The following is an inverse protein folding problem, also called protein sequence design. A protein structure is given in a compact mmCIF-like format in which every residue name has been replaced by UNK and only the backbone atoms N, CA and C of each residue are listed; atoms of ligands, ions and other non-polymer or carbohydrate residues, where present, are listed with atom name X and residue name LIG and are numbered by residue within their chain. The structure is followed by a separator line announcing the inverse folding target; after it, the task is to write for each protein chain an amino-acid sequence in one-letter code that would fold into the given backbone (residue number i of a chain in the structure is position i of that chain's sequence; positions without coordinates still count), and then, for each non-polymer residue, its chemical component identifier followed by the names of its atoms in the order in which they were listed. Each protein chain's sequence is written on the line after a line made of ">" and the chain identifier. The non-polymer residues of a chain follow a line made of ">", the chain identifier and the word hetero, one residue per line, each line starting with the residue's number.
data_IF_728521863359
#
_entry.id   IF_728521863359
#
_cell.length_a   1.000
_cell.length_b   1.000
_cell.length_c   1.000
_cell.angle_alpha   90.00
_cell.angle_beta   90.00
_cell.angle_gamma   90.00
#
_symmetry.space_group_name_H-M   'P 1'
#
loop_
_entity.id
_entity.type
_entity.pdbx_description
1 polymer ?
#
# COMPACT_ATOMS: atom_id res chain seq x y z
N UNK A 1 2.24 19.77 9.19
CA UNK A 1 0.79 19.06 9.36
C UNK A 1 1.09 17.87 10.30
N UNK A 2 0.06 18.35 11.09
CA UNK A 2 -0.05 17.05 12.46
C UNK A 2 -0.84 15.68 11.87
N UNK A 3 -0.41 14.19 12.53
CA UNK A 3 -1.44 13.29 12.53
C UNK A 3 -2.39 14.06 12.63
N UNK A 4 -3.55 12.92 12.55
CA UNK A 4 -5.21 13.13 13.23
C UNK A 4 -5.23 12.25 14.25
N UNK A 5 -4.59 11.48 13.79
CA UNK A 5 -4.89 10.05 14.79
C UNK A 5 -4.14 10.04 16.42
N UNK A 6 -2.87 10.47 16.33
CA UNK A 6 -1.77 10.99 17.59
C UNK A 6 -1.43 11.78 17.59
N UNK A 7 -1.25 13.15 16.89
CA UNK A 7 -1.13 14.44 17.06
C UNK A 7 0.28 14.66 16.43
N UNK A 8 1.10 13.17 16.34
CA UNK A 8 2.49 13.46 15.38
C UNK A 8 2.57 14.46 14.66
N UNK A 9 4.32 15.21 14.31
CA UNK A 9 4.05 15.61 12.88
C UNK A 9 4.65 14.48 11.81
N UNK A 10 3.85 14.79 10.74
CA UNK A 10 3.77 14.55 9.61
C UNK A 10 5.20 14.58 8.52
N UNK A 11 6.04 13.56 8.20
CA UNK A 11 6.63 13.75 8.18
C UNK A 11 6.83 13.45 6.23
N UNK A 12 7.08 14.13 4.61
CA UNK A 12 7.11 13.51 3.59
C UNK A 12 8.18 12.84 3.05
N UNK A 13 7.47 11.69 2.30
CA UNK A 13 8.82 10.31 2.43
C UNK A 13 7.61 9.30 0.97
N UNK A 14 8.31 8.50 0.43
CA UNK A 14 7.49 7.44 -0.25
C UNK A 14 7.29 6.07 0.07
N UNK A 15 6.20 5.27 -0.39
CA UNK A 15 6.13 4.53 0.26
C UNK A 15 5.42 3.45 -0.63
N UNK A 16 5.81 1.96 -0.58
CA UNK A 16 4.84 1.30 -1.33
C UNK A 16 3.16 0.88 -0.89
N UNK A 17 2.34 1.09 -2.00
CA UNK A 17 0.88 1.26 -2.03
C UNK A 17 0.81 -0.11 -2.38
N UNK A 18 -0.34 -0.91 -1.10
CA UNK A 18 -0.47 -2.34 -2.07
C UNK A 18 -2.19 -2.57 -2.05
N UNK A 19 -3.06 -3.01 -2.83
CA UNK A 19 -4.56 -2.90 -3.67
C UNK A 19 -4.52 -4.30 -3.02
N UNK A 20 -5.72 -4.82 -2.70
CA UNK A 20 -5.69 -6.00 -3.13
C UNK A 20 -7.61 -6.38 -3.23
N UNK A 21 -7.75 -6.78 -4.32
CA UNK A 21 -9.74 -6.73 -4.08
C UNK A 21 -9.56 -7.79 -5.36
N UNK A 22 -10.55 -8.71 -4.86
CA UNK A 22 -10.84 -9.82 -5.98
C UNK A 22 -10.23 -10.87 -6.83
N UNK A 23 -8.98 -11.44 -5.95
CA UNK A 23 -8.16 -12.21 -6.22
C UNK A 23 -7.00 -10.89 -7.26
N UNK A 24 -7.15 -9.54 -7.45
CA UNK A 24 -6.40 -8.48 -7.88
C UNK A 24 -5.37 -7.94 -6.92
N UNK A 25 -3.41 -8.56 -7.14
CA UNK A 25 -2.82 -7.94 -6.09
C UNK A 25 -2.13 -7.13 -7.10
N UNK A 26 -1.91 -5.92 -6.72
CA UNK A 26 -1.00 -4.81 -7.05
C UNK A 26 -0.39 -3.96 -5.89
N UNK A 27 1.23 -3.77 -6.39
CA UNK A 27 1.96 -3.05 -5.51
C UNK A 27 2.19 -1.83 -6.63
N UNK A 28 2.08 -0.74 -5.89
CA UNK A 28 2.69 0.85 -6.40
C UNK A 28 3.92 0.88 -5.63
N UNK A 29 4.85 1.02 -6.10
CA UNK A 29 6.13 1.99 -5.05
C UNK A 29 6.26 3.59 -5.81
N UNK A 30 7.31 3.92 -4.99
CA UNK A 30 7.60 5.24 -5.15
C UNK A 30 6.49 6.48 -4.62
N UNK A 31 5.45 5.77 -4.06
CA UNK A 31 4.64 6.98 -4.00
C UNK A 31 4.46 7.61 -2.88
N UNK A 32 4.55 9.25 -3.41
CA UNK A 32 4.46 10.39 -2.23
C UNK A 32 3.54 10.27 -1.32
N UNK A 33 3.40 9.93 -0.22
CA UNK A 33 3.07 10.34 1.25
C UNK A 33 3.50 11.06 2.33
N UNK A 34 2.64 11.43 3.25
CA UNK A 34 3.17 11.92 4.62
C UNK A 34 2.47 10.63 5.67
N UNK A 35 3.91 10.30 6.19
CA UNK A 35 3.73 9.69 7.01
C UNK A 35 4.32 9.88 8.58
N UNK A 36 3.27 9.69 9.66
CA UNK A 36 3.50 9.73 10.72
C UNK A 36 5.07 8.81 11.66
N UNK A 37 5.85 9.45 12.04
CA UNK A 37 6.79 8.77 12.67
C UNK A 37 6.17 7.63 13.58
N UNK A 38 4.88 8.18 14.56
CA UNK A 38 4.75 7.73 15.97
C UNK A 38 3.56 6.65 15.48
N UNK A 39 2.59 6.81 14.62
CA UNK A 39 1.57 5.64 14.35
C UNK A 39 1.50 5.51 13.49
N UNK A 40 2.76 5.78 12.37
CA UNK A 40 2.46 4.96 10.77
C UNK A 40 1.28 5.07 9.92
N UNK A 41 0.99 5.87 10.33
CA UNK A 41 -0.19 6.64 9.35
C UNK A 41 0.27 7.25 8.13
N UNK A 42 -0.61 6.88 7.09
CA UNK A 42 0.39 7.49 6.01
C UNK A 42 -1.19 8.06 5.36
N UNK A 43 -0.78 9.62 5.08
CA UNK A 43 -1.68 10.56 3.62
C UNK A 43 -1.09 10.51 2.55
N UNK A 44 -2.75 10.52 1.99
CA UNK A 44 -2.29 10.88 0.33
C UNK A 44 -2.49 12.01 0.21
N UNK A 45 -2.09 12.99 -1.03
CA UNK A 45 -2.67 13.74 -1.68
C UNK A 45 -4.49 13.42 -1.87
N UNK A 46 -5.23 14.07 -2.53
CA UNK A 46 -6.15 13.67 -3.83
C UNK A 46 -5.35 13.37 -5.12
N UNK A 47 -4.57 13.60 -5.48
CA UNK A 47 -3.85 13.55 -6.94
C UNK A 47 -3.43 12.38 -6.68
N UNK A 48 -2.18 12.13 -5.82
CA UNK A 48 -1.90 10.53 -5.78
C UNK A 48 -2.94 9.59 -5.63
N UNK A 49 -4.01 10.13 -4.78
CA UNK A 49 -5.10 8.99 -4.65
C UNK A 49 -5.24 8.43 -5.41
N UNK A 50 -5.90 9.66 -6.72
CA UNK A 50 -6.71 9.54 -7.95
C UNK A 50 -5.56 8.41 -9.28
N UNK A 51 -4.06 8.64 -8.63
CA UNK A 51 -3.31 7.97 -9.37
C UNK A 51 -3.55 6.28 -9.05
N UNK A 52 -3.53 6.27 -7.77
CA UNK A 52 -3.38 4.88 -7.19
C UNK A 52 -4.74 4.46 -7.82
N UNK A 53 -5.70 4.59 -7.72
CA UNK A 53 -7.12 3.82 -8.34
C UNK A 53 -6.84 4.11 -10.01
N UNK A 54 -6.64 4.48 -10.70
CA UNK A 54 -5.78 4.54 -12.02
C UNK A 54 -5.22 3.03 -11.97
N UNK A 55 -4.36 3.12 -11.04
CA UNK A 55 -2.91 1.91 -11.38
C UNK A 55 -4.79 0.71 -10.86
N UNK A 56 -5.01 0.66 -9.84
CA UNK A 56 -6.02 -0.59 -9.20
C UNK A 56 -7.20 -0.56 -10.25
N UNK A 57 -7.75 0.07 -10.80
CA UNK A 57 -8.55 0.29 -12.02
C UNK A 57 -8.51 0.16 -13.66
N UNK A 58 -7.28 0.42 -13.62
CA UNK A 58 -7.51 0.53 -15.27
C UNK A 58 -5.99 -0.84 -15.84
N UNK A 59 -6.14 -1.26 -16.78
CA UNK A 59 -5.14 -2.44 -17.36
C UNK A 59 -3.91 -1.09 -17.95
N UNK A 60 -2.69 -1.65 -16.39
CA UNK A 60 -1.63 -0.97 -17.11
C UNK A 60 -0.07 -1.84 -17.12
N UNK A 61 0.52 -1.56 -18.26
CA UNK A 61 1.58 -2.35 -18.20
C UNK A 61 2.25 -2.20 -16.75
N UNK A 62 2.65 -3.23 -16.02
CA UNK A 62 3.77 -3.01 -14.75
C UNK A 62 5.19 -2.92 -15.26
N UNK A 63 5.87 -2.24 -14.51
CA UNK A 63 7.06 -1.85 -14.33
C UNK A 63 7.33 -3.32 -14.07
N UNK A 64 7.54 -4.04 -13.55
CA UNK A 64 7.84 -5.41 -12.99
C UNK A 64 7.13 -6.26 -12.58
N UNK A 65 7.39 -7.60 -12.81
CA UNK A 65 6.72 -8.59 -11.98
C UNK A 65 7.32 -9.33 -10.57
N UNK A 66 6.63 -9.61 -9.50
CA UNK A 66 7.06 -10.34 -8.58
C UNK A 66 6.27 -11.30 -8.06
N UNK A 67 7.18 -12.41 -7.50
CA UNK A 67 6.37 -13.75 -7.34
C UNK A 67 6.00 -13.51 -5.49
N UNK A 68 5.01 -13.52 -5.40
CA UNK A 68 4.70 -13.76 -4.23
C UNK A 68 3.79 -15.05 -3.69
N UNK A 69 5.04 -15.47 -2.57
CA UNK A 69 4.36 -16.89 -1.73
C UNK A 69 3.17 -16.37 -1.59
N UNK A 70 2.42 -17.83 -1.03
CA UNK A 70 0.97 -17.58 -0.44
C UNK A 70 0.81 -19.13 0.49
N UNK A 71 0.41 -18.62 1.54
CA UNK A 71 0.19 -19.64 2.19
C UNK A 71 -1.22 -19.79 2.61
N UNK A 72 -1.56 -21.02 2.81
CA UNK A 72 -2.79 -21.83 3.45
C UNK A 72 -2.90 -21.92 4.87
N UNK A 73 -3.47 -21.67 6.16
CA UNK A 73 -3.17 -21.91 6.98
C UNK A 73 -4.06 -22.78 7.62
N UNK A 74 -4.66 -23.25 7.02
CA UNK A 74 -5.11 -24.48 7.43
C UNK A 74 -3.98 -25.78 6.71
N UNK A 75 -3.50 -25.52 5.81
CA UNK A 75 -2.54 -26.59 5.94
C UNK A 75 -1.16 -26.84 6.65
N UNK A 76 -0.61 -24.99 7.01
CA UNK A 76 -0.05 -25.16 7.84
C UNK A 76 0.30 -25.79 8.96
N UNK A 77 -1.84 -25.38 9.69
CA UNK A 77 -2.01 -25.91 10.53
C UNK A 77 -1.79 -27.31 10.93
N UNK A 78 -2.33 -27.81 9.65
CA UNK A 78 -2.08 -29.58 9.89
C UNK A 78 -0.84 -29.93 9.97
N UNK A 79 0.43 -29.30 9.76
CA UNK A 79 1.53 -29.67 9.95
C UNK A 79 2.12 -29.63 11.32
N UNK A 80 1.08 -28.97 11.98
CA UNK A 80 1.85 -28.68 13.29
C UNK A 80 1.72 -29.71 13.80
#
# INVERSE_FOLDING_TARGET
>A
MNCAFCGGELKKSTVTFSYEEDETYILVEHVPAEVCPKCGERLYTPEVTDILLQFAKQPVKPAKMINVPVYDFTERAVGL
#
